data_IF_312444166734
#
_entry.id   IF_312444166734
#
_cell.length_a   1.000
_cell.length_b   1.000
_cell.length_c   1.000
_cell.angle_alpha   90.00
_cell.angle_beta   90.00
_cell.angle_gamma   90.00
#
_symmetry.space_group_name_H-M   'P 1'
#
loop_
_entity.id
_entity.type
_entity.pdbx_description
1 polymer ?
#
# COMPACT_ATOMS: atom_id res chain seq x y z
N UNK A 1 2.59 -9.31 20.99
CA UNK A 1 0.95 -8.66 20.62
C UNK A 1 0.21 -8.53 21.61
N UNK A 2 -0.04 -9.41 22.75
CA UNK A 2 -0.71 -9.52 23.93
C UNK A 2 -0.74 -8.58 24.68
N UNK A 3 0.64 -7.84 25.22
CA UNK A 3 0.68 -6.39 25.96
C UNK A 3 -0.30 -5.00 25.62
N UNK A 4 -0.43 -5.04 24.47
CA UNK A 4 -0.89 -3.65 24.18
C UNK A 4 -2.50 -3.82 24.33
N UNK A 5 -3.07 -4.85 24.74
CA UNK A 5 -4.87 -5.26 24.38
C UNK A 5 -5.31 -4.36 26.28
N UNK A 6 -4.47 -4.58 27.17
CA UNK A 6 -4.51 -3.37 28.37
C UNK A 6 -4.30 -2.38 28.89
N UNK A 7 -3.98 -1.54 27.71
CA UNK A 7 -4.10 -0.20 27.44
C UNK A 7 -5.71 0.45 26.99
N UNK A 8 -5.67 1.64 27.30
CA UNK A 8 -6.57 2.46 26.91
C UNK A 8 -6.48 2.79 25.48
N UNK A 9 -7.69 2.69 24.55
CA UNK A 9 -7.53 3.03 23.05
C UNK A 9 -6.90 5.15 23.22
N UNK A 10 -6.89 5.80 23.94
CA UNK A 10 -6.79 6.79 24.52
C UNK A 10 -5.06 7.17 24.62
N UNK A 11 -4.60 5.85 25.99
CA UNK A 11 -2.96 5.87 26.00
C UNK A 11 -2.55 5.72 24.99
N UNK A 12 -3.01 4.50 23.88
CA UNK A 12 -2.41 4.23 22.60
C UNK A 12 -1.90 5.74 21.57
N UNK A 13 -3.45 6.36 21.34
CA UNK A 13 -3.33 7.55 20.44
C UNK A 13 -2.45 8.59 21.15
N UNK A 14 -2.19 8.58 22.70
CA UNK A 14 -1.03 9.77 23.54
C UNK A 14 0.51 9.52 23.09
N UNK A 15 0.43 7.72 23.08
CA UNK A 15 1.83 7.27 22.81
C UNK A 15 2.26 7.46 21.17
N UNK A 16 1.35 6.45 20.16
CA UNK A 16 1.63 7.23 18.63
C UNK A 16 1.52 8.58 18.90
N UNK A 17 1.28 9.82 19.20
CA UNK A 17 1.33 11.05 18.81
C UNK A 17 2.50 11.39 19.16
N UNK A 18 3.07 10.73 20.36
CA UNK A 18 4.42 11.20 21.19
C UNK A 18 5.81 10.63 20.23
N UNK A 19 5.60 9.92 19.49
CA UNK A 19 6.41 9.17 18.59
C UNK A 19 6.58 9.98 17.28
N UNK A 20 5.52 10.53 16.87
CA UNK A 20 5.60 11.08 15.87
C UNK A 20 5.56 12.61 15.85
N UNK A 21 5.64 13.21 17.16
CA UNK A 21 5.82 14.67 17.42
C UNK A 21 4.37 15.07 17.53
N UNK A 22 3.67 14.86 17.11
CA UNK A 22 2.23 15.77 17.04
C UNK A 22 1.37 16.13 18.76
N UNK A 23 2.44 15.96 19.57
CA UNK A 23 2.19 15.93 20.74
C UNK A 23 2.08 17.69 21.46
N UNK A 24 1.30 18.72 21.61
CA UNK A 24 1.41 19.79 22.43
C UNK A 24 2.53 19.72 23.55
N UNK A 25 3.34 20.86 24.14
CA UNK A 25 4.33 20.77 25.52
C UNK A 25 3.85 20.38 26.59
N UNK A 26 1.98 20.51 26.57
CA UNK A 26 1.51 20.05 27.96
C UNK A 26 1.33 18.82 27.68
N UNK A 27 0.76 18.45 26.83
CA UNK A 27 0.25 16.74 26.76
C UNK A 27 1.70 16.23 26.92
N UNK A 28 3.12 16.71 26.16
CA UNK A 28 4.16 15.66 26.61
C UNK A 28 4.62 15.91 27.79
N UNK A 29 4.31 16.96 28.94
CA UNK A 29 5.26 17.09 30.28
C UNK A 29 3.71 16.22 31.06
N UNK A 30 2.78 16.08 30.44
CA UNK A 30 1.85 15.08 31.07
C UNK A 30 2.02 13.54 30.83
N UNK A 31 2.19 13.02 29.67
CA UNK A 31 3.07 11.92 29.56
C UNK A 31 4.41 11.52 30.07
N UNK A 32 5.29 12.45 30.51
CA UNK A 32 6.71 12.29 30.83
C UNK A 32 6.41 11.58 32.15
N UNK A 33 5.46 12.99 33.02
CA UNK A 33 5.16 12.30 34.28
C UNK A 33 4.63 10.50 34.62
N UNK A 34 4.08 10.31 33.53
CA UNK A 34 3.16 9.07 33.80
C UNK A 34 3.87 8.44 33.46
N UNK A 35 4.74 7.98 32.09
CA UNK A 35 6.08 7.33 32.02
C UNK A 35 6.51 7.04 32.71
N UNK A 36 7.36 8.15 34.11
CA UNK A 36 7.97 7.72 35.52
C UNK A 36 7.09 6.89 36.35
N UNK A 37 6.46 6.92 36.34
CA UNK A 37 4.99 6.53 37.26
C UNK A 37 4.80 4.89 36.96
N UNK A 38 4.23 4.85 35.77
CA UNK A 38 3.34 3.65 34.99
C UNK A 38 4.04 2.75 34.35
N UNK A 39 5.09 1.41 34.47
CA UNK A 39 6.13 1.15 34.11
C UNK A 39 5.22 0.38 32.98
N UNK A 40 3.97 -0.08 32.76
CA UNK A 40 2.92 -1.03 31.46
C UNK A 40 3.26 -0.05 30.36
N UNK A 41 3.22 1.38 30.72
CA UNK A 41 3.04 2.58 29.70
C UNK A 41 4.29 2.90 29.42
N UNK A 42 5.84 2.85 29.98
CA UNK A 42 6.57 2.77 29.65
C UNK A 42 7.40 1.24 28.63
N UNK A 43 6.87 0.02 28.98
CA UNK A 43 7.12 -0.81 28.59
C UNK A 43 5.93 -0.76 27.01
N UNK A 44 4.90 -0.11 26.99
CA UNK A 44 4.40 -0.19 25.73
C UNK A 44 4.93 0.90 24.42
N UNK A 45 5.82 2.43 25.05
CA UNK A 45 6.54 2.63 24.24
C UNK A 45 7.36 2.22 23.72
N UNK A 46 8.34 1.31 24.51
CA UNK A 46 9.28 0.85 23.88
C UNK A 46 9.01 -0.58 23.22
N UNK A 47 7.78 -1.02 23.40
CA UNK A 47 7.10 -1.90 22.20
C UNK A 47 6.84 -1.80 21.11
N UNK A 48 6.16 -0.42 21.00
CA UNK A 48 5.56 0.59 19.93
C UNK A 48 7.15 1.42 19.10
N UNK A 49 8.17 1.30 19.46
CA UNK A 49 9.47 2.05 19.45
C UNK A 49 9.97 1.00 18.73
N UNK A 50 10.15 -0.74 19.11
CA UNK A 50 10.57 -1.94 18.53
C UNK A 50 9.85 -2.34 17.04
N UNK A 51 8.74 -1.89 16.87
CA UNK A 51 8.06 -2.08 16.04
C UNK A 51 7.79 -1.13 14.77
N UNK A 52 8.23 0.48 15.35
CA UNK A 52 8.45 1.09 14.23
C UNK A 52 10.15 1.18 13.46
N UNK A 53 11.15 0.84 14.64
CA UNK A 53 12.09 0.58 14.10
C UNK A 53 12.34 -0.26 12.71
N UNK A 54 11.52 -1.91 13.55
CA UNK A 54 11.64 -2.95 12.35
C UNK A 54 10.69 -2.24 11.36
N UNK A 55 10.03 -1.26 11.13
CA UNK A 55 9.38 -1.31 10.48
C UNK A 55 10.22 -0.18 9.46
N UNK A 56 10.84 0.40 9.87
CA UNK A 56 11.56 1.20 9.03
C UNK A 56 13.10 0.48 8.23
N UNK A 57 13.27 -0.58 8.95
CA UNK A 57 14.72 -1.11 8.24
C UNK A 57 14.03 -1.93 7.24
N UNK A 58 12.83 -2.24 6.56
CA UNK A 58 12.24 -2.43 5.51
C UNK A 58 12.68 -2.06 4.18
N UNK A 59 13.16 -2.34 2.83
CA UNK A 59 14.31 -1.70 2.04
C UNK A 59 12.64 -0.30 1.20
N UNK A 60 12.79 0.44 0.83
CA UNK A 60 11.79 1.25 0.25
C UNK A 60 11.81 0.69 -1.49
N UNK A 61 10.20 -0.16 -1.60
CA UNK A 61 9.85 -0.15 -2.93
C UNK A 61 9.10 1.17 -3.26
N UNK A 62 9.82 1.54 -4.94
CA UNK A 62 8.70 2.41 -5.68
C UNK A 62 7.58 2.44 -5.91
N UNK A 63 6.57 2.79 -5.52
CA UNK A 63 5.24 2.32 -5.19
C UNK A 63 5.08 2.71 -7.12
N UNK A 64 4.52 1.53 -7.49
CA UNK A 64 3.74 1.45 -8.66
C UNK A 64 3.21 2.39 -9.16
N UNK A 65 3.45 3.11 -9.92
CA UNK A 65 3.22 4.39 -10.45
C UNK A 65 1.68 4.66 -11.12
N UNK A 66 1.49 3.20 -11.54
CA UNK A 66 -0.08 2.74 -11.87
C UNK A 66 -0.44 1.53 -10.91
N UNK A 67 -1.35 1.35 -10.02
CA UNK A 67 -1.83 0.29 -10.11
C UNK A 67 -3.31 -0.61 -10.63
N UNK A 68 -3.07 -0.10 -11.91
CA UNK A 68 -4.16 -0.43 -13.02
C UNK A 68 -3.10 -1.79 -13.75
N UNK A 69 -3.67 -3.20 -13.46
CA UNK A 69 -2.29 -4.09 -14.06
C UNK A 69 -2.48 -4.02 -15.65
N UNK A 70 -1.32 -3.86 -16.29
CA UNK A 70 -0.99 -4.22 -17.30
C UNK A 70 -1.27 -5.32 -17.95
N UNK A 71 -1.55 -5.02 -19.40
CA UNK A 71 -2.77 -6.35 -20.31
C UNK A 71 -2.14 -7.89 -20.27
N UNK A 72 -0.42 -7.44 -19.87
CA UNK A 72 0.44 -8.43 -19.53
C UNK A 72 -0.24 -9.30 -17.99
N UNK A 73 -0.44 -8.93 -17.34
CA UNK A 73 -0.42 -8.81 -16.02
C UNK A 73 -1.41 -9.15 -15.93
N UNK A 74 -2.54 -8.79 -16.50
CA UNK A 74 -3.90 -9.01 -16.29
C UNK A 74 -4.27 -10.37 -17.15
N UNK A 75 -3.61 -10.82 -17.81
CA UNK A 75 -4.05 -12.08 -18.73
C UNK A 75 -4.27 -11.83 -20.07
N UNK A 76 -4.58 -10.49 -20.38
CA UNK A 76 -5.11 -10.11 -21.45
C UNK A 76 -3.98 -10.46 -22.08
N UNK A 77 -4.48 -11.68 -23.62
CA UNK A 77 -4.20 -11.89 -24.97
C UNK A 77 -4.31 -10.84 -26.32
N UNK A 78 -3.25 -10.72 -27.08
CA UNK A 78 -4.20 -9.40 -27.72
C UNK A 78 -4.90 -10.32 -28.82
N UNK A 79 -5.71 -9.91 -29.42
CA UNK A 79 -6.83 -10.34 -30.33
C UNK A 79 -5.78 -10.56 -31.22
N UNK A 80 -5.23 -11.21 -32.06
CA UNK A 80 -4.90 -11.30 -33.29
C UNK A 80 -5.81 -11.04 -34.70
N UNK A 81 -5.03 -9.94 -34.62
CA UNK A 81 -6.45 -9.11 -36.12
C UNK A 81 -5.62 -9.72 -37.70
N UNK A 82 -6.66 -10.87 -38.17
CA UNK A 82 -6.57 -11.46 -38.87
C UNK A 82 -7.56 -10.88 -39.99
N UNK A 83 -8.20 -9.94 -39.40
CA UNK A 83 -9.33 -9.52 -40.38
C UNK A 83 -8.12 -8.76 -41.69
N UNK A 84 -7.47 -8.39 -41.97
CA UNK A 84 -7.27 -8.05 -43.07
C UNK A 84 -6.52 -8.63 -44.55
N UNK A 85 -6.43 -10.31 -44.11
CA UNK A 85 -6.01 -11.43 -44.79
C UNK A 85 -7.76 -11.74 -45.70
N UNK A 86 -8.73 -11.65 -44.97
CA UNK A 86 -10.13 -11.68 -45.32
C UNK A 86 -10.66 -10.61 -46.22
N UNK A 87 -10.03 -9.22 -45.75
CA UNK A 87 -10.54 -8.15 -47.03
C UNK A 87 -9.79 -8.54 -48.27
N UNK A 88 -8.56 -8.79 -48.31
CA UNK A 88 -7.89 -9.32 -50.05
C UNK A 88 -8.62 -10.81 -50.45
N UNK A 89 -9.25 -11.47 -49.50
CA UNK A 89 -10.09 -12.28 -50.40
C UNK A 89 -10.99 -11.47 -50.95
N UNK A 90 -11.88 -10.74 -50.39
CA UNK A 90 -12.94 -9.93 -50.91
C UNK A 90 -12.57 -9.32 -52.28
N UNK A 91 -11.40 -8.44 -51.97
CA UNK A 91 -10.72 -7.74 -53.22
C UNK A 91 -10.72 -8.55 -54.56
N UNK A 92 -10.34 -9.70 -53.74
CA UNK A 92 -10.27 -10.87 -55.29
C UNK A 92 -11.51 -11.44 -55.73
N UNK A 93 -12.42 -11.90 -54.72
CA UNK A 93 -13.49 -12.66 -55.45
C UNK A 93 -14.50 -11.12 -56.15
N UNK A 94 -14.36 -10.19 -55.66
CA UNK A 94 -14.82 -8.86 -56.34
C UNK A 94 -14.06 -8.82 -58.04
N UNK A 95 -12.73 -8.78 -57.88
CA UNK A 95 -12.41 -9.01 -59.31
C UNK A 95 -12.51 -10.01 -60.55
N UNK A 96 -12.87 -11.12 -59.65
CA UNK A 96 -13.40 -12.49 -60.18
C UNK A 96 -14.44 -12.46 -60.95
N UNK A 97 -15.45 -11.83 -60.24
CA UNK A 97 -17.14 -11.82 -60.50
C UNK A 97 -17.20 -10.90 -61.73
N UNK A 98 -16.54 -10.12 -61.65
CA UNK A 98 -16.96 -8.73 -62.64
C UNK A 98 -15.50 -9.36 -64.17
N UNK A 99 -14.76 -10.36 -64.35
CA UNK A 99 -14.03 -10.72 -64.92
C UNK A 99 -14.58 -11.79 -65.95
N UNK A 100 -16.01 -12.10 -65.10
CA UNK A 100 -16.68 -13.59 -65.77
C UNK A 100 -17.61 -12.49 -66.80
#
# INVERSE_FOLDING_TARGET
MKELSHLSARDLELLSGYLDGELTARDHARLLLRLEREPGLRQALEDLRAVTHQLGSIPDVPLPRSFTLTPKAAGIRPRQRTYPIFQLATVLAAIALVAV
#
